data_IF_069652250099
#
_entry.id   IF_069652250099
#
_cell.length_a   1.000
_cell.length_b   1.000
_cell.length_c   1.000
_cell.angle_alpha   90.00
_cell.angle_beta   90.00
_cell.angle_gamma   90.00
#
_symmetry.space_group_name_H-M   'P 1'
#
loop_
_entity.id
_entity.type
_entity.pdbx_description
1 polymer ?
#
# COMPACT_ATOMS: atom_id res chain seq x y z
N UNK A 1 15.03 6.88 -6.66
CA UNK A 1 14.89 7.51 -7.95
C UNK A 1 13.33 7.21 -8.26
N UNK A 2 12.21 7.65 -8.82
CA UNK A 2 11.11 7.39 -9.32
C UNK A 2 11.59 6.47 -10.20
N UNK A 3 10.36 5.57 -11.38
CA UNK A 3 10.87 4.48 -12.27
C UNK A 3 10.42 6.24 -13.35
N UNK A 4 10.81 6.34 -14.60
CA UNK A 4 10.63 7.29 -15.77
C UNK A 4 9.50 5.99 -16.61
N UNK A 5 8.01 6.73 -16.38
CA UNK A 5 7.49 5.95 -17.42
C UNK A 5 7.89 5.68 -19.00
N UNK A 6 8.97 6.62 -19.76
CA UNK A 6 9.38 6.32 -20.79
C UNK A 6 10.23 5.32 -21.13
N UNK A 7 11.14 5.06 -19.82
CA UNK A 7 12.24 4.37 -19.80
C UNK A 7 11.52 2.97 -20.24
N UNK A 8 10.51 2.56 -19.59
CA UNK A 8 9.75 1.38 -18.97
C UNK A 8 8.95 1.00 -20.20
N UNK A 9 8.31 2.25 -20.80
CA UNK A 9 7.99 2.00 -22.34
C UNK A 9 8.57 1.48 -23.47
N UNK A 10 10.14 2.34 -23.50
CA UNK A 10 11.46 1.92 -24.55
C UNK A 10 12.08 0.02 -24.02
N UNK A 11 12.08 0.14 -22.75
CA UNK A 11 12.57 -1.43 -22.57
C UNK A 11 11.07 -2.40 -23.46
N UNK A 12 9.89 -2.08 -23.07
CA UNK A 12 8.76 -3.07 -23.46
C UNK A 12 8.70 -3.27 -25.00
N UNK A 13 8.87 -1.88 -25.77
CA UNK A 13 8.58 -1.88 -26.89
C UNK A 13 10.11 -2.43 -27.48
N UNK A 14 11.20 -2.45 -27.14
CA UNK A 14 12.35 -3.49 -27.74
C UNK A 14 12.35 -4.91 -27.38
N UNK A 15 11.50 -5.10 -26.36
CA UNK A 15 11.27 -6.36 -25.72
C UNK A 15 10.09 -7.24 -27.01
N UNK A 16 9.57 -6.25 -27.12
CA UNK A 16 7.93 -6.58 -28.13
C UNK A 16 8.16 -6.79 -29.72
N UNK A 17 9.44 -6.05 -29.97
CA UNK A 17 10.08 -5.99 -31.05
C UNK A 17 10.97 -7.14 -31.98
N UNK A 18 11.67 -7.78 -30.62
CA UNK A 18 12.41 -8.87 -30.66
C UNK A 18 11.45 -10.03 -31.49
N UNK A 19 10.08 -9.92 -31.08
CA UNK A 19 8.97 -10.94 -31.46
C UNK A 19 8.25 -10.87 -32.56
N UNK A 20 8.49 -9.03 -33.35
CA UNK A 20 8.19 -9.19 -34.27
C UNK A 20 6.68 -8.35 -33.97
N UNK A 21 6.31 -8.01 -32.35
CA UNK A 21 5.34 -6.96 -32.02
C UNK A 21 5.47 -5.76 -32.02
N UNK A 22 3.68 -5.05 -31.75
CA UNK A 22 4.37 -3.72 -31.88
C UNK A 22 3.42 -2.95 -30.63
N UNK A 23 3.48 -2.64 -29.63
CA UNK A 23 2.82 -2.02 -28.53
C UNK A 23 2.33 -0.75 -28.71
N UNK A 24 1.08 -0.21 -28.95
CA UNK A 24 1.12 0.72 -28.85
C UNK A 24 0.88 1.71 -27.09
N UNK A 25 0.57 2.66 -27.00
CA UNK A 25 0.68 3.46 -25.77
C UNK A 25 -0.23 3.15 -24.77
N UNK A 26 -1.96 2.90 -25.49
CA UNK A 26 -2.92 2.29 -25.45
C UNK A 26 -2.95 1.15 -24.48
N UNK A 27 -2.52 0.08 -24.98
CA UNK A 27 -2.43 -1.43 -24.87
C UNK A 27 -1.16 -1.39 -23.73
N UNK A 28 -0.05 -0.44 -23.99
CA UNK A 28 0.72 -0.48 -22.56
C UNK A 28 0.35 0.32 -21.53
N UNK A 29 -0.60 1.47 -21.10
CA UNK A 29 -1.50 1.65 -20.10
C UNK A 29 -1.96 0.80 -19.73
N UNK A 30 -2.68 -0.10 -20.62
CA UNK A 30 -3.88 -0.89 -19.38
C UNK A 30 -3.01 -2.33 -19.32
N UNK A 31 -1.92 -2.51 -20.11
CA UNK A 31 -1.06 -3.52 -19.21
C UNK A 31 -0.41 -3.30 -18.20
N UNK A 32 0.49 -1.99 -17.92
CA UNK A 32 1.14 -1.06 -17.09
C UNK A 32 0.27 -0.91 -15.93
N UNK A 33 -1.12 -0.96 -15.75
CA UNK A 33 -2.03 -0.72 -14.56
C UNK A 33 -2.27 -2.11 -13.96
N UNK A 34 -2.69 -2.84 -14.73
CA UNK A 34 -2.53 -4.80 -14.40
C UNK A 34 -1.07 -5.28 -13.82
N UNK A 35 0.21 -4.80 -14.10
CA UNK A 35 1.42 -5.03 -13.88
C UNK A 35 1.78 -4.93 -12.37
N UNK A 36 1.32 -3.47 -12.25
CA UNK A 36 1.31 -2.72 -10.66
C UNK A 36 0.52 -3.73 -9.75
N UNK A 37 -0.93 -3.88 -9.92
CA UNK A 37 -1.77 -4.43 -9.61
C UNK A 37 -1.58 -5.74 -8.95
N UNK A 38 -1.04 -6.45 -10.36
CA UNK A 38 -0.23 -7.82 -10.04
C UNK A 38 1.35 -7.98 -9.08
N UNK A 39 1.96 -6.81 -8.86
CA UNK A 39 2.85 -6.64 -8.03
C UNK A 39 2.52 -6.69 -6.78
N UNK A 40 1.62 -5.61 -6.42
CA UNK A 40 1.21 -5.69 -5.05
C UNK A 40 0.69 -6.84 -4.34
N UNK A 41 -0.02 -7.15 -5.44
CA UNK A 41 -0.91 -8.98 -5.17
C UNK A 41 0.13 -9.87 -4.63
N UNK A 42 0.96 -10.17 -5.51
CA UNK A 42 2.32 -10.61 -5.46
C UNK A 42 3.07 -10.66 -4.24
N UNK A 43 3.69 -8.83 -3.44
CA UNK A 43 4.10 -8.95 -2.26
C UNK A 43 3.05 -9.01 -1.47
N UNK A 44 2.41 -8.28 -1.40
CA UNK A 44 0.99 -8.33 -0.05
C UNK A 44 0.75 -9.93 0.09
N UNK A 45 0.98 -10.76 -0.72
CA UNK A 45 0.26 -12.62 -0.27
C UNK A 45 -0.92 -12.65 -0.86
N UNK A 46 -1.59 -11.69 -1.67
CA UNK A 46 -2.72 -11.76 -2.14
C UNK A 46 -3.25 -12.48 -4.04
N UNK A 47 -2.13 -12.91 -3.48
CA UNK A 47 -2.35 -14.36 -4.71
C UNK A 47 -3.57 -15.24 -4.70
N UNK A 48 -4.45 -14.97 -5.96
CA UNK A 48 -6.07 -15.75 -6.40
C UNK A 48 -6.55 -15.35 -5.42
N UNK A 49 -6.93 -14.66 -4.48
CA UNK A 49 -7.99 -13.81 -3.54
C UNK A 49 -8.07 -14.90 -2.29
N UNK A 50 -7.33 -15.41 -2.53
CA UNK A 50 -6.11 -15.81 -0.69
C UNK A 50 -5.78 -14.87 -0.02
N UNK A 51 -6.34 -14.40 1.00
CA UNK A 51 -5.35 -13.38 1.50
C UNK A 51 -3.76 -14.13 2.71
N UNK A 52 -2.74 -14.44 2.41
CA UNK A 52 -1.62 -14.77 3.10
C UNK A 52 -1.96 -13.91 3.86
N UNK A 53 -1.50 -14.57 5.60
CA UNK A 53 -0.23 -13.54 6.31
C UNK A 53 0.84 -12.73 5.80
N UNK A 54 0.60 -11.61 6.09
CA UNK A 54 1.81 -10.75 5.28
C UNK A 54 3.48 -11.40 4.98
N UNK A 55 3.57 -11.80 4.19
CA UNK A 55 5.01 -12.48 4.18
C UNK A 55 6.07 -11.25 3.48
N UNK A 56 6.33 -10.46 3.80
CA UNK A 56 7.49 -10.05 3.48
C UNK A 56 8.71 -11.25 3.38
N UNK A 57 8.59 -11.31 1.92
CA UNK A 57 9.38 -12.96 2.48
C UNK A 57 11.16 -12.49 1.90
N UNK A 58 11.55 -11.21 1.35
CA UNK A 58 12.51 -10.66 1.82
C UNK A 58 13.47 -9.27 1.98
N UNK A 59 14.12 -8.54 2.55
CA UNK A 59 14.11 -7.10 2.32
C UNK A 59 13.89 -6.26 1.37
N UNK A 60 14.46 -6.76 0.31
CA UNK A 60 14.28 -6.35 -0.86
C UNK A 60 12.12 -6.17 -1.73
N UNK A 61 11.60 -7.05 -1.11
CA UNK A 61 10.28 -6.97 -1.33
C UNK A 61 9.88 -5.62 -0.48
N UNK A 62 10.36 -5.22 0.57
CA UNK A 62 10.02 -4.25 1.82
C UNK A 62 10.28 -3.33 0.98
N UNK A 63 11.63 -3.01 0.43
CA UNK A 63 11.97 -1.98 -0.16
C UNK A 63 11.16 -1.55 -1.40
N UNK A 64 10.83 -2.41 -2.45
CA UNK A 64 9.49 -2.01 -3.25
C UNK A 64 8.17 -1.85 -2.91
N UNK A 65 7.76 -1.94 -2.03
CA UNK A 65 6.58 -1.33 -0.99
C UNK A 65 6.64 -0.32 -0.45
N UNK A 66 7.91 -0.22 0.29
CA UNK A 66 8.06 1.11 1.18
C UNK A 66 7.31 2.71 0.67
N UNK A 67 7.62 3.04 -0.60
CA UNK A 67 6.67 4.19 -0.64
C UNK A 67 5.19 4.15 -0.94
N UNK A 68 4.62 2.85 -0.93
CA UNK A 68 3.46 3.23 -0.61
C UNK A 68 2.67 2.82 0.55
N UNK A 69 3.43 2.76 2.07
CA UNK A 69 3.62 2.18 3.21
C UNK A 69 3.14 3.81 3.90
N UNK A 70 1.82 4.36 4.40
CA UNK A 70 1.35 5.39 4.91
C UNK A 70 0.92 5.04 6.54
N UNK A 71 1.28 5.79 7.18
CA UNK A 71 0.49 6.06 8.35
C UNK A 71 -0.66 6.97 8.48
N UNK A 72 -1.83 6.33 9.11
CA UNK A 72 -3.08 6.60 9.60
C UNK A 72 -3.07 6.67 11.23
N UNK A 73 -3.87 8.27 11.68
CA UNK A 73 -3.75 8.44 12.93
C UNK A 73 -5.34 8.72 13.35
N UNK A 74 -6.30 8.01 14.23
CA UNK A 74 -7.41 8.23 14.39
C UNK A 74 -7.75 7.80 15.70
N UNK A 75 -8.70 8.93 16.70
CA UNK A 75 -9.70 8.28 17.64
C UNK A 75 -10.46 7.27 17.27
N UNK A 76 -11.04 6.76 18.05
CA UNK A 76 -12.13 5.65 17.92
C UNK A 76 -13.12 6.46 17.52
N UNK A 77 -14.93 5.80 16.81
CA UNK A 77 -16.10 6.28 17.49
C UNK A 77 -16.59 5.83 18.22
N UNK A 78 -17.79 6.18 18.76
CA UNK A 78 -18.68 5.44 19.62
C UNK A 78 -18.78 3.92 20.07
N UNK A 79 -18.77 3.61 18.67
CA UNK A 79 -18.63 1.90 18.41
C UNK A 79 -17.54 1.47 18.52
N UNK A 80 -16.51 1.83 18.93
CA UNK A 80 -15.23 1.21 19.15
C UNK A 80 -14.64 1.30 17.35
N UNK A 81 -15.07 2.13 16.65
CA UNK A 81 -14.70 1.94 14.86
C UNK A 81 -13.54 2.62 14.60
N UNK A 82 -12.82 2.90 13.38
CA UNK A 82 -12.31 3.96 12.68
C UNK A 82 -12.91 3.36 10.83
N UNK A 83 -12.84 4.59 10.25
CA UNK A 83 -12.95 4.21 8.80
C UNK A 83 -11.80 4.28 8.21
N UNK A 84 -11.77 3.13 7.22
CA UNK A 84 -10.36 3.17 6.15
C UNK A 84 -10.33 4.52 5.34
N UNK A 85 -8.57 4.38 5.15
CA UNK A 85 -8.58 5.04 4.41
C UNK A 85 -8.91 5.29 2.62
N UNK A 86 -9.49 6.35 1.94
CA UNK A 86 -9.89 5.93 0.37
C UNK A 86 -8.93 5.27 -0.59
N UNK A 87 -7.57 4.98 0.16
CA UNK A 87 -6.57 4.67 -0.73
C UNK A 87 -6.28 3.35 0.23
N UNK A 88 -6.90 3.00 0.83
CA UNK A 88 -6.54 1.98 1.68
C UNK A 88 -6.34 0.71 0.90
N UNK A 89 -5.17 -0.06 0.65
CA UNK A 89 -5.00 -1.42 -0.22
C UNK A 89 -5.18 -2.94 0.87
N UNK A 90 -4.30 -2.78 2.22
CA UNK A 90 -4.08 -3.94 3.09
C UNK A 90 -3.31 -3.07 4.19
N UNK A 91 -3.82 -3.61 5.10
CA UNK A 91 -2.72 -2.96 6.41
C UNK A 91 -1.73 -3.77 6.67
N UNK A 92 -0.46 -3.15 7.40
CA UNK A 92 0.56 -3.36 7.68
C UNK A 92 0.55 -3.63 9.37
N UNK A 93 0.13 -3.10 10.03
CA UNK A 93 0.98 -2.98 11.32
C UNK A 93 -0.49 -2.05 12.09
N UNK A 94 -0.89 -2.49 12.99
CA UNK A 94 -1.57 -1.94 14.00
C UNK A 94 -1.52 -1.45 15.21
N UNK A 95 -1.65 -0.04 15.81
CA UNK A 95 -1.11 0.12 17.07
C UNK A 95 -2.00 0.80 17.81
N UNK A 96 -2.31 0.51 19.20
CA UNK A 96 -3.02 1.70 20.19
C UNK A 96 -2.28 2.49 20.35
N UNK A 97 -3.04 3.93 20.51
CA UNK A 97 -2.55 5.03 20.59
C UNK A 97 -3.00 5.25 22.09
N UNK A 98 -2.09 6.16 22.95
CA UNK A 98 -2.60 6.85 24.31
C UNK A 98 -3.39 7.79 24.15
N UNK A 99 -3.83 8.30 25.00
CA UNK A 99 -4.64 9.72 24.90
C UNK A 99 -4.29 10.89 24.54
N UNK A 100 -2.81 10.72 25.35
CA UNK A 100 -1.89 11.80 25.13
C UNK A 100 -1.00 12.11 23.87
N UNK A 101 -1.28 10.99 23.16
CA UNK A 101 -0.22 11.21 21.42
C UNK A 101 -1.51 11.53 20.40
N UNK A 102 -3.19 11.71 21.44
CA UNK A 102 -4.22 11.95 20.23
C UNK A 102 -3.90 13.24 20.20
N UNK A 103 -3.57 14.21 21.24
CA UNK A 103 -4.03 15.50 21.59
C UNK A 103 -2.43 16.23 20.64
N UNK A 104 -1.76 16.04 20.57
CA UNK A 104 0.17 16.16 20.01
C UNK A 104 -0.73 16.19 18.42
N UNK A 105 -1.46 16.84 17.20
CA UNK A 105 -1.68 17.14 16.15
C UNK A 105 -0.53 18.02 15.44
N UNK A 106 0.48 17.64 14.64
CA UNK A 106 1.65 17.88 14.08
C UNK A 106 1.67 19.68 13.60
N UNK A 107 0.09 20.58 13.36
CA UNK A 107 -0.11 21.25 13.39
C UNK A 107 0.70 22.75 13.88
N UNK A 108 0.62 22.66 15.34
CA UNK A 108 0.96 23.17 15.94
C UNK A 108 2.48 23.27 16.42
N UNK A 109 3.58 23.95 15.46
CA UNK A 109 5.23 24.00 15.25
C UNK A 109 5.21 25.39 15.44
N UNK A 110 4.43 25.79 16.04
CA UNK A 110 4.68 27.82 15.94
C UNK A 110 4.26 28.23 17.65
N UNK A 111 3.96 27.73 18.41
CA UNK A 111 3.58 28.15 19.54
C UNK A 111 4.57 27.62 20.53
N UNK A 112 4.89 28.74 21.03
CA UNK A 112 6.11 28.58 22.26
C UNK A 112 6.14 27.83 23.83
N UNK A 113 6.28 26.32 23.51
CA UNK A 113 6.50 25.48 24.57
C UNK A 113 7.58 26.46 25.44
N UNK A 114 7.38 27.07 27.06
CA UNK A 114 8.46 28.00 27.75
C UNK A 114 9.17 26.69 27.89
N UNK A 115 10.69 26.90 27.56
CA UNK A 115 11.62 26.32 27.64
C UNK A 115 12.20 25.67 29.50
N UNK A 116 11.51 26.00 30.53
CA UNK A 116 11.35 25.98 31.84
C UNK A 116 11.08 24.53 32.76
N UNK A 117 10.55 23.39 31.56
CA UNK A 117 10.71 22.02 32.78
C UNK A 117 11.15 20.83 31.38
N UNK A 118 12.63 21.03 31.55
CA UNK A 118 13.31 19.94 30.98
C UNK A 118 13.57 19.52 32.39
N UNK A 119 12.59 18.16 32.69
CA UNK A 119 12.84 17.08 33.62
C UNK A 119 12.44 16.02 32.49
N UNK A 120 13.65 15.45 32.67
CA UNK A 120 14.29 13.56 32.24
C UNK A 120 12.54 12.74 31.97
N UNK A 121 11.65 13.24 31.22
CA UNK A 121 10.94 12.34 30.83
C UNK A 121 11.57 11.19 29.66
N UNK A 122 11.90 10.84 30.03
CA UNK A 122 12.66 9.40 29.00
C UNK A 122 11.57 8.70 27.90
N UNK A 123 11.60 9.72 26.60
CA UNK A 123 10.55 9.55 25.87
C UNK A 123 10.79 8.39 25.29
N UNK A 124 11.58 7.39 25.38
CA UNK A 124 12.46 6.01 24.75
C UNK A 124 11.35 5.06 25.24
N UNK A 125 10.44 4.76 25.52
CA UNK A 125 9.75 3.77 26.14
C UNK A 125 8.23 4.14 26.42
N UNK A 126 7.37 4.37 25.12
CA UNK A 126 5.87 4.31 24.70
C UNK A 126 6.14 2.95 24.09
N UNK A 127 5.90 1.73 24.88
CA UNK A 127 5.32 0.50 24.14
C UNK A 127 4.18 0.36 23.18
N UNK A 128 4.30 0.78 22.47
CA UNK A 128 3.20 0.72 21.10
C UNK A 128 2.76 -0.46 21.28
N UNK A 129 1.60 0.02 21.59
CA UNK A 129 1.43 -1.31 21.87
C UNK A 129 0.23 -1.97 20.50
N UNK A 130 0.80 -3.60 20.40
CA UNK A 130 0.30 -4.02 18.92
C UNK A 130 -0.74 -4.34 18.96
N UNK A 131 -2.30 -3.96 18.26
CA UNK A 131 -3.59 -4.71 18.12
C UNK A 131 -3.44 -5.97 17.21
N UNK A 132 -3.92 -7.12 17.92
CA UNK A 132 -4.56 -8.24 17.39
C UNK A 132 -5.10 -8.50 16.11
N UNK A 133 -5.35 -8.39 14.84
CA UNK A 133 -5.93 -8.56 13.86
C UNK A 133 -6.73 -9.94 13.40
N UNK A 134 -7.60 -10.08 14.21
CA UNK A 134 -8.36 -11.31 13.99
C UNK A 134 -9.61 -11.51 13.01
N UNK A 135 -9.78 -12.67 12.21
CA UNK A 135 -10.87 -12.88 11.19
C UNK A 135 -12.23 -12.89 12.30
N UNK A 136 -13.11 -13.00 11.60
CA UNK A 136 -14.48 -12.88 12.19
C UNK A 136 -15.19 -13.88 13.12
N UNK A 137 -14.80 -14.71 13.15
CA UNK A 137 -14.86 -16.18 13.77
C UNK A 137 -13.96 -15.89 15.38
N UNK A 138 -12.52 -16.01 15.00
CA UNK A 138 -11.69 -16.21 16.07
C UNK A 138 -11.70 -14.36 17.19
N UNK A 139 -12.53 -13.55 16.57
CA UNK A 139 -12.62 -12.15 17.15
C UNK A 139 -14.10 -12.33 18.12
N UNK A 140 -15.24 -12.83 17.35
CA UNK A 140 -16.09 -13.40 17.99
C UNK A 140 -15.66 -13.99 19.48
N UNK A 141 -14.76 -14.98 19.59
CA UNK A 141 -14.74 -16.07 20.21
C UNK A 141 -13.56 -15.34 21.56
N UNK A 142 -12.90 -14.77 20.99
CA UNK A 142 -11.67 -13.65 21.89
C UNK A 142 -13.03 -12.41 22.57
N UNK A 143 -13.57 -11.74 21.95
CA UNK A 143 -15.08 -10.63 22.64
C UNK A 143 -15.81 -11.12 23.61
N UNK A 144 -15.84 -12.35 23.08
CA UNK A 144 -17.24 -13.28 24.40
C UNK A 144 -16.07 -14.40 25.68
N UNK A 145 -14.67 -14.35 25.49
CA UNK A 145 -14.10 -14.87 26.44
C UNK A 145 -13.53 -14.22 27.77
N UNK A 146 -13.98 -15.59 28.82
CA UNK A 146 -13.97 -15.31 30.02
C UNK A 146 -12.80 -15.90 30.76
N UNK A 147 -11.75 -16.11 30.02
CA UNK A 147 -10.36 -16.61 30.35
C UNK A 147 -9.55 -15.24 30.41
N UNK A 148 -9.06 -14.69 31.74
CA UNK A 148 -7.96 -14.23 31.73
C UNK A 148 -6.94 -14.37 31.00
N UNK A 149 -6.44 -13.74 30.19
CA UNK A 149 -5.26 -13.29 29.32
C UNK A 149 -5.74 -13.92 28.07
N UNK A 150 -7.48 -14.32 27.53
CA UNK A 150 -7.84 -14.10 26.54
C UNK A 150 -8.63 -13.10 25.96
N UNK A 151 -9.36 -13.10 26.71
CA UNK A 151 -10.02 -11.84 26.44
C UNK A 151 -9.55 -10.33 26.43
N UNK A 152 -10.35 -9.59 25.56
CA UNK A 152 -9.52 -8.17 24.95
C UNK A 152 -9.20 -6.90 26.23
N UNK A 153 -8.32 -6.57 26.45
CA UNK A 153 -7.86 -5.63 27.06
C UNK A 153 -6.80 -4.74 26.60
N UNK A 154 -6.46 -3.34 26.99
CA UNK A 154 -6.10 -2.46 27.17
C UNK A 154 -4.24 -2.92 26.71
N UNK A 155 -3.58 -3.60 27.41
CA UNK A 155 -2.68 -4.67 27.01
C UNK A 155 -2.76 -5.19 25.82
N UNK A 156 -4.01 -5.73 25.83
CA UNK A 156 -3.51 -7.09 24.30
C UNK A 156 -5.05 -6.85 23.81
N UNK A 157 -5.28 -5.36 23.13
CA UNK A 157 -6.38 -5.30 22.11
C UNK A 157 -6.09 -6.07 20.65
N UNK A 158 -7.43 -6.27 20.67
CA UNK A 158 -7.74 -6.88 19.19
C UNK A 158 -8.64 -5.71 18.36
N UNK A 159 -8.60 -6.40 16.74
CA UNK A 159 -9.51 -5.89 16.10
C UNK A 159 -9.89 -6.63 15.11
N UNK A 160 -10.91 -6.45 14.40
CA UNK A 160 -11.51 -6.76 12.90
C UNK A 160 -11.75 -6.21 11.80
N UNK A 161 -11.43 -6.76 11.31
CA UNK A 161 -11.57 -6.28 9.23
C UNK A 161 -12.81 -6.28 8.99
N UNK A 162 -13.40 -4.88 8.73
CA UNK A 162 -14.85 -5.43 7.95
C UNK A 162 -14.65 -4.24 6.34
N UNK A 163 -15.58 -4.76 5.86
CA UNK A 163 -15.52 -3.77 4.54
C UNK A 163 -14.90 -2.41 4.67
N UNK A 164 -15.56 -1.28 5.06
CA UNK A 164 -15.10 -0.02 4.90
C UNK A 164 -14.47 0.83 6.62
N UNK A 165 -14.45 -0.46 7.54
CA UNK A 165 -13.65 0.20 8.85
C UNK A 165 -13.21 -1.30 8.93
N UNK A 166 -12.30 -0.52 10.49
CA UNK A 166 -12.09 -1.96 11.51
C UNK A 166 -12.64 -1.71 12.77
N UNK A 167 -12.96 -2.41 13.28
CA UNK A 167 -13.81 -2.58 14.71
C UNK A 167 -12.72 -3.29 15.72
N UNK A 168 -12.88 -2.49 16.98
CA UNK A 168 -11.78 -2.23 18.10
C UNK A 168 -12.09 -2.98 19.25
N UNK A 169 -11.84 -3.79 19.74
CA UNK A 169 -12.23 -4.34 21.20
C UNK A 169 -10.74 -4.19 21.82
N UNK A 170 -10.77 -3.64 23.81
CA UNK A 170 -11.61 -2.68 23.96
C UNK A 170 -11.97 -1.82 23.43
N UNK A 171 -13.17 -1.06 23.39
CA UNK A 171 -13.77 0.07 23.11
C UNK A 171 -13.09 1.38 23.60
N UNK A 172 -12.43 1.22 24.98
CA UNK A 172 -11.76 2.37 25.44
C UNK A 172 -10.67 2.99 25.42
N UNK A 173 -10.06 1.77 24.32
CA UNK A 173 -8.34 2.65 23.13
C UNK A 173 -8.77 3.73 22.84
N UNK A 174 -8.39 4.69 23.27
CA UNK A 174 -8.44 6.21 22.89
C UNK A 174 -8.17 6.56 21.16
N UNK A 175 -7.26 5.79 20.12
CA UNK A 175 -6.84 5.50 18.85
C UNK A 175 -6.09 4.77 18.58
N UNK A 176 -5.75 4.95 17.32
CA UNK A 176 -5.31 4.21 16.51
C UNK A 176 -4.52 4.36 15.71
N UNK A 177 -3.01 4.07 15.62
CA UNK A 177 -2.27 4.02 14.22
C UNK A 177 -2.65 2.99 13.33
N UNK A 178 -2.72 2.95 11.98
CA UNK A 178 -2.87 1.87 11.10
C UNK A 178 -1.73 2.54 10.42
N UNK A 179 -0.83 1.72 10.44
CA UNK A 179 0.35 1.49 9.31
C UNK A 179 -0.65 0.57 8.08
N UNK A 180 -0.62 1.29 6.81
CA UNK A 180 -1.55 0.18 5.48
C UNK A 180 -0.35 0.32 4.42
N UNK A 181 -0.87 -0.23 3.47
CA UNK A 181 -0.15 -0.26 1.92
C UNK A 181 -1.30 0.49 1.03
N UNK A 182 -1.20 1.48 0.77
CA UNK A 182 -2.04 2.60 -0.20
C UNK A 182 -2.03 1.55 -1.56
N UNK A 183 -3.15 2.39 -2.47
CA UNK A 183 -3.10 2.09 -3.77
C UNK A 183 -2.15 2.57 -4.53
N UNK A 184 -1.18 2.43 -5.58
CA UNK A 184 -0.24 3.04 -6.14
C UNK A 184 -1.08 4.66 -6.82
N UNK A 185 -0.71 5.60 -7.20
CA UNK A 185 -1.15 6.36 -8.16
C UNK A 185 -0.24 5.66 -9.41
N UNK A 186 -1.15 5.11 -10.51
CA UNK A 186 -0.70 4.53 -11.82
C UNK A 186 0.41 5.45 -12.41
N UNK A 187 1.12 5.20 -13.20
CA UNK A 187 1.75 5.50 -14.26
C UNK A 187 0.77 5.37 -15.43
N UNK A 188 0.96 6.65 -16.47
CA UNK A 188 0.31 6.97 -17.53
C UNK A 188 1.02 7.25 -18.71
N UNK A 189 0.73 6.62 -19.45
CA UNK A 189 1.67 7.47 -20.66
C UNK A 189 0.72 8.04 -21.72
N UNK A 190 1.22 9.70 -21.93
CA UNK A 190 -0.01 10.08 -22.98
C UNK A 190 1.40 10.15 -24.57
N UNK A 191 0.79 9.58 -25.30
CA UNK A 191 0.88 9.84 -26.70
C UNK A 191 1.48 11.83 -27.28
N UNK A 192 2.63 11.60 -27.71
CA UNK A 192 2.54 12.68 -28.97
C UNK A 192 3.32 12.27 -30.10
N UNK A 193 2.69 12.70 -31.13
CA UNK A 193 3.42 12.57 -32.29
C UNK A 193 4.58 12.64 -32.97
N UNK A 194 5.89 12.52 -33.54
CA UNK A 194 7.07 12.63 -33.73
C UNK A 194 6.95 13.42 -34.79
N UNK A 195 6.82 14.73 -35.06
CA UNK A 195 6.77 15.04 -36.62
C UNK A 195 8.01 14.66 -37.40
N UNK A 196 8.92 14.44 -36.93
CA UNK A 196 10.60 13.99 -37.66
C UNK A 196 10.05 12.08 -38.38
N UNK A 197 9.84 11.16 -37.48
CA UNK A 197 9.49 10.01 -37.69
C UNK A 197 8.02 9.72 -37.81
N UNK A 198 7.70 10.41 -37.22
CA UNK A 198 5.67 10.10 -37.75
C UNK A 198 5.59 8.83 -36.97
N UNK A 199 6.31 8.39 -35.67
CA UNK A 199 6.17 7.43 -34.74
C UNK A 199 5.31 8.56 -33.26
N UNK A 200 4.81 7.19 -32.67
CA UNK A 200 3.60 7.96 -31.91
C UNK A 200 5.37 7.47 -30.62
N UNK A 201 5.28 9.08 -29.59
CA UNK A 201 6.34 8.48 -28.52
C UNK A 201 5.73 9.15 -27.10
N UNK A 202 6.03 8.89 -26.05
CA UNK A 202 5.85 9.29 -25.04
C UNK A 202 6.13 10.99 -24.68
N UNK A 203 4.84 11.72 -24.76
CA UNK A 203 4.90 13.29 -24.00
C UNK A 203 5.58 13.15 -22.22
N UNK A 204 6.52 13.43 -22.32
CA UNK A 204 7.28 13.60 -20.98
C UNK A 204 6.53 14.68 -19.55
N UNK A 205 5.84 15.24 -20.61
CA UNK A 205 5.41 16.44 -19.58
C UNK A 205 3.96 16.20 -19.39
N UNK A 206 3.33 15.35 -20.47
CA UNK A 206 1.46 15.16 -20.00
C UNK A 206 1.61 13.94 -19.38
N UNK A 207 2.84 12.93 -19.51
CA UNK A 207 2.60 11.85 -18.65
C UNK A 207 2.64 11.70 -16.97
N UNK A 208 2.10 10.44 -16.35
CA UNK A 208 2.37 10.26 -15.24
C UNK A 208 3.70 9.14 -14.85
N UNK A 209 4.62 9.63 -14.05
CA UNK A 209 5.51 8.79 -14.03
C UNK A 209 5.48 7.81 -12.82
N UNK A 210 5.75 6.58 -12.53
CA UNK A 210 5.56 5.49 -11.50
C UNK A 210 6.26 5.90 -10.15
N UNK A 211 5.48 5.70 -9.08
CA UNK A 211 5.50 5.58 -7.57
C UNK A 211 6.65 4.70 -7.30
N UNK A 212 6.58 3.63 -8.30
CA UNK A 212 7.85 2.51 -7.77
C UNK A 212 9.62 3.15 -7.66
N UNK A 213 9.38 1.86 -6.72
CA UNK A 213 11.78 2.51 -6.86
C UNK A 213 12.05 1.64 -8.22
N UNK A 214 13.18 2.09 -8.60
CA UNK A 214 14.01 0.97 -9.17
C UNK A 214 13.78 -0.30 -9.58
N UNK A 215 14.02 -1.05 -8.03
CA UNK A 215 14.15 -2.05 -8.04
C UNK A 215 12.33 -3.02 -8.28
N UNK A 216 11.69 -2.19 -8.69
CA UNK A 216 10.65 -3.09 -9.16
C UNK A 216 10.67 -2.68 -10.73
N UNK A 217 11.67 -2.35 -11.64
CA UNK A 217 11.27 -1.87 -12.72
C UNK A 217 11.58 -3.47 -13.98
N UNK A 218 12.53 -4.43 -13.29
CA UNK A 218 12.42 -5.20 -13.99
C UNK A 218 11.07 -6.36 -14.12
N UNK A 219 10.35 -6.26 -12.97
CA UNK A 219 8.91 -7.21 -12.24
C UNK A 219 8.41 -5.95 -13.42
N UNK A 220 8.22 -5.03 -13.59
CA UNK A 220 7.05 -4.00 -14.45
C UNK A 220 7.03 -4.90 -15.78
N UNK A 221 8.22 -4.38 -15.93
CA UNK A 221 8.91 -4.83 -17.84
C UNK A 221 8.25 -6.39 -17.87
N UNK A 222 8.81 -7.30 -16.90
CA UNK A 222 8.61 -8.48 -17.53
C UNK A 222 7.42 -9.02 -17.60
N UNK A 223 6.47 -8.41 -16.48
CA UNK A 223 5.08 -8.93 -16.43
C UNK A 223 3.96 -7.67 -17.73
N UNK A 224 4.91 -6.82 -17.94
CA UNK A 224 4.09 -6.34 -19.23
C UNK A 224 4.21 -6.95 -20.23
N UNK A 225 5.61 -7.70 -20.76
CA UNK A 225 5.70 -8.21 -21.67
C UNK A 225 5.19 -9.22 -21.30
N UNK A 226 4.50 -9.98 -20.23
CA UNK A 226 4.04 -11.57 -20.47
C UNK A 226 2.01 -10.90 -20.87
N UNK A 227 1.73 -10.03 -20.53
CA UNK A 227 0.71 -9.71 -20.71
C UNK A 227 0.82 -9.56 -22.22
N UNK A 228 1.22 -8.78 -23.03
CA UNK A 228 1.57 -8.90 -24.42
C UNK A 228 1.59 -10.37 -25.05
N UNK A 229 2.64 -10.96 -24.62
CA UNK A 229 2.82 -12.09 -25.82
C UNK A 229 1.16 -13.02 -25.49
N UNK A 230 0.98 -13.30 -24.04
CA UNK A 230 -0.67 -13.78 -23.91
C UNK A 230 -1.38 -13.61 -24.85
N UNK A 231 -1.60 -11.68 -25.08
CA UNK A 231 -3.04 -11.01 -26.15
C UNK A 231 -2.87 -11.67 -27.08
N UNK A 232 -1.08 -12.06 -27.75
CA UNK A 232 -1.05 -12.30 -29.22
C UNK A 232 -1.30 -13.97 -29.18
N UNK A 233 -1.00 -14.84 -27.95
CA UNK A 233 -1.54 -16.09 -27.97
C UNK A 233 -2.53 -16.23 -28.36
N UNK A 234 -3.56 -15.35 -28.16
CA UNK A 234 -5.26 -15.33 -27.81
C UNK A 234 -5.66 -15.08 -29.35
N UNK A 235 -4.86 -13.89 -29.66
CA UNK A 235 -5.29 -13.64 -31.10
C UNK A 235 -5.23 -14.76 -32.21
N UNK A 236 -4.42 -15.33 -32.33
CA UNK A 236 -3.88 -16.47 -33.42
C UNK A 236 -4.46 -17.35 -32.73
N UNK A 237 -5.27 -17.99 -31.79
CA UNK A 237 -5.88 -19.07 -32.03
C UNK A 237 -7.32 -18.58 -31.85
N UNK A 238 -7.72 -17.77 -32.35
CA UNK A 238 -9.05 -17.11 -33.29
C UNK A 238 -9.09 -16.96 -34.55
#
# INVERSE_FOLDING_TARGET
MSITISSVFDDVRRAVAKENGYCSISDFNAWSRLAENRIIDFITGRIDGISLPQMYTSQKDKDIVSPFIEKYKSGLDSEGQITKPANYYTYDNLYALSLKELECDEDDIDSACDDDKKQDADTSNIEKTVIELLDGHAFYIRAKSRIKGLAPSMKKPIAKERGNYFEFLPNEIGGVTLEYIRYPIYGVAVGMMDNVYNEEVIDPNASTDYEWNENARNMLVDIIVDFFANSVREMALK
#
